data_IF_001607816426
#
_entry.id   IF_001607816426
#
_cell.length_a   1.000
_cell.length_b   1.000
_cell.length_c   1.000
_cell.angle_alpha   90.00
_cell.angle_beta   90.00
_cell.angle_gamma   90.00
#
_symmetry.space_group_name_H-M   'P 1'
#
loop_
_entity.id
_entity.type
_entity.pdbx_description
1 polymer ?
#
# COMPACT_ATOMS: atom_id res chain seq x y z
N UNK A 1 27.53 10.57 -28.28
CA UNK A 1 26.83 9.70 -27.10
C UNK A 1 27.29 8.21 -27.71
N UNK A 2 28.20 7.32 -27.22
CA UNK A 2 27.78 5.94 -27.79
C UNK A 2 26.69 5.41 -28.27
N UNK A 3 26.63 4.45 -29.30
CA UNK A 3 24.76 3.90 -29.36
C UNK A 3 24.93 3.08 -28.36
N UNK A 4 23.99 3.46 -27.64
CA UNK A 4 23.77 2.57 -26.23
C UNK A 4 22.69 1.12 -26.89
N UNK A 5 23.58 -0.18 -26.52
CA UNK A 5 22.86 -1.38 -27.02
C UNK A 5 21.62 -1.77 -27.15
N UNK A 6 20.70 -1.50 -27.45
CA UNK A 6 18.85 -1.91 -27.43
C UNK A 6 19.12 -2.98 -27.49
N UNK A 7 19.77 -4.27 -27.74
CA UNK A 7 19.66 -5.09 -27.31
C UNK A 7 19.31 -5.80 -25.86
N UNK A 8 20.10 -5.13 -25.14
CA UNK A 8 19.57 -5.37 -23.60
C UNK A 8 18.18 -5.23 -22.92
N UNK A 9 17.54 -3.82 -23.81
CA UNK A 9 15.85 -4.06 -23.53
C UNK A 9 14.91 -4.74 -23.95
N UNK A 10 15.41 -5.66 -24.55
CA UNK A 10 14.56 -7.04 -25.36
C UNK A 10 14.16 -7.63 -23.90
N UNK A 11 14.96 -8.08 -23.04
CA UNK A 11 14.66 -9.18 -21.24
C UNK A 11 14.71 -8.00 -20.74
N UNK A 12 13.95 -7.85 -19.20
CA UNK A 12 13.56 -7.53 -18.85
C UNK A 12 14.75 -7.73 -17.16
N UNK A 13 15.52 -7.01 -17.03
CA UNK A 13 16.66 -7.22 -16.46
C UNK A 13 16.57 -7.47 -14.70
N UNK A 14 17.39 -8.77 -15.03
CA UNK A 14 17.34 -8.93 -12.70
C UNK A 14 18.17 -7.78 -11.80
N UNK A 15 18.54 -6.58 -12.31
CA UNK A 15 19.29 -6.02 -12.06
C UNK A 15 19.75 -4.62 -12.86
N UNK A 16 19.82 -3.30 -12.58
CA UNK A 16 19.91 -2.12 -13.60
C UNK A 16 21.02 -1.37 -13.41
N UNK A 17 21.95 -1.19 -13.69
CA UNK A 17 22.97 -0.11 -14.06
C UNK A 17 22.37 1.64 -13.50
N UNK A 18 22.85 2.26 -13.01
CA UNK A 18 22.18 3.55 -13.16
C UNK A 18 23.01 4.21 -14.55
N UNK A 19 21.40 4.51 -14.71
CA UNK A 19 21.30 5.35 -16.38
C UNK A 19 20.87 4.46 -16.78
N UNK A 20 20.62 3.14 -17.01
CA UNK A 20 20.15 2.35 -17.85
C UNK A 20 18.51 2.16 -18.06
N UNK A 21 17.82 1.87 -19.04
CA UNK A 21 16.37 1.87 -19.52
C UNK A 21 16.00 0.75 -19.36
N UNK A 22 14.77 0.32 -18.49
CA UNK A 22 14.05 -0.35 -18.38
C UNK A 22 13.07 -0.65 -19.98
N UNK A 23 12.85 -2.23 -20.44
CA UNK A 23 12.11 -2.40 -21.14
C UNK A 23 10.49 -1.87 -21.52
N UNK A 24 9.74 -0.99 -21.99
CA UNK A 24 8.11 -0.79 -21.44
C UNK A 24 7.63 -1.88 -21.57
N UNK A 25 7.67 -3.03 -21.61
CA UNK A 25 6.90 -4.48 -21.57
C UNK A 25 7.00 -4.85 -20.57
N UNK A 26 7.69 -4.60 -19.08
CA UNK A 26 7.21 -4.68 -17.92
C UNK A 26 5.69 -4.03 -17.22
N UNK A 27 5.10 -2.78 -18.30
CA UNK A 27 3.50 -2.41 -17.99
C UNK A 27 2.71 -2.93 -18.89
N UNK A 28 3.26 -3.93 -20.05
CA UNK A 28 2.42 -4.06 -21.05
C UNK A 28 2.67 -5.91 -21.44
N UNK A 29 3.22 -6.52 -20.78
CA UNK A 29 3.22 -7.96 -21.18
C UNK A 29 2.65 -8.52 -20.16
N UNK A 30 1.37 -9.91 -20.69
CA UNK A 30 0.50 -10.68 -20.00
C UNK A 30 1.76 -11.60 -18.93
N UNK A 31 2.60 -12.13 -19.76
CA UNK A 31 3.56 -13.04 -19.12
C UNK A 31 3.88 -12.67 -18.13
N UNK A 32 4.73 -11.26 -18.17
CA UNK A 32 5.88 -10.34 -17.03
C UNK A 32 4.57 -10.33 -15.70
N UNK A 33 3.41 -10.21 -16.50
CA UNK A 33 2.35 -10.01 -15.06
C UNK A 33 1.79 -10.99 -14.63
N UNK A 34 1.84 -11.97 -15.25
CA UNK A 34 1.53 -13.46 -14.87
C UNK A 34 2.58 -13.69 -13.54
N UNK A 35 3.68 -13.54 -14.14
CA UNK A 35 5.03 -13.95 -13.45
C UNK A 35 5.01 -13.04 -12.14
N UNK A 36 4.58 -11.71 -12.25
CA UNK A 36 5.21 -11.18 -10.64
C UNK A 36 3.45 -11.54 -9.96
N UNK A 37 2.02 -11.80 -10.27
CA UNK A 37 1.55 -12.39 -9.54
C UNK A 37 1.51 -13.52 -8.85
N UNK A 38 2.32 -14.40 -9.93
CA UNK A 38 2.99 -15.93 -9.15
C UNK A 38 4.01 -15.95 -8.36
N UNK A 39 4.73 -14.61 -8.15
CA UNK A 39 6.00 -14.67 -7.56
C UNK A 39 6.47 -13.47 -6.60
N UNK A 40 5.86 -12.18 -6.98
CA UNK A 40 5.68 -10.78 -5.99
C UNK A 40 4.34 -11.51 -5.03
N UNK A 41 3.31 -10.95 -5.48
CA UNK A 41 1.76 -11.08 -5.06
C UNK A 41 1.28 -12.01 -4.15
N UNK A 42 1.89 -13.20 -4.20
CA UNK A 42 1.97 -14.67 -3.48
C UNK A 42 2.53 -14.42 -2.18
N UNK A 43 3.62 -14.01 -2.69
CA UNK A 43 4.57 -13.90 -1.47
C UNK A 43 5.16 -12.99 -0.72
N UNK A 44 4.68 -11.78 -0.67
CA UNK A 44 4.70 -10.50 0.23
C UNK A 44 3.59 -10.20 1.16
N UNK A 45 3.57 -9.40 1.97
CA UNK A 45 2.54 -9.12 2.77
C UNK A 45 1.73 -7.86 2.77
N UNK A 46 0.98 -7.70 2.25
CA UNK A 46 -0.09 -7.18 2.14
C UNK A 46 -1.76 -6.45 2.67
N UNK A 47 -1.61 -5.20 2.99
CA UNK A 47 -2.24 -4.88 3.90
C UNK A 47 -3.81 -4.39 3.32
N UNK A 48 -4.89 -5.77 4.48
CA UNK A 48 -6.18 -5.73 3.30
C UNK A 48 -7.56 -5.01 4.08
N UNK A 49 -7.29 -4.63 5.31
CA UNK A 49 -7.92 -3.92 5.55
C UNK A 49 -7.47 -3.38 6.99
N UNK A 50 -8.28 -2.40 7.52
CA UNK A 50 -7.68 -1.70 9.12
C UNK A 50 -9.07 -2.54 10.22
N UNK A 51 -8.32 -2.80 11.05
CA UNK A 51 -9.30 -3.59 12.37
C UNK A 51 -10.50 -3.02 12.82
N UNK A 52 -10.77 -1.61 12.41
CA UNK A 52 -11.89 -0.90 12.57
C UNK A 52 -13.02 -0.90 11.80
N UNK A 53 -12.68 -1.74 10.42
CA UNK A 53 -13.45 -1.93 9.65
C UNK A 53 -13.95 -3.58 10.11
N UNK A 54 -13.67 -4.29 11.11
CA UNK A 54 -14.09 -5.14 11.45
C UNK A 54 -14.75 -4.87 13.29
N UNK A 55 -15.62 -4.34 13.76
CA UNK A 55 -15.70 -3.98 15.20
C UNK A 55 -16.52 -4.91 16.12
N UNK A 56 -16.68 -6.06 15.10
CA UNK A 56 -17.87 -7.01 15.77
C UNK A 56 -17.47 -8.37 15.42
N UNK A 57 -17.44 -9.54 16.41
CA UNK A 57 -17.21 -10.82 16.12
C UNK A 57 -18.20 -11.11 15.11
N UNK A 58 -18.12 -11.48 14.17
CA UNK A 58 -18.83 -12.08 12.86
C UNK A 58 -18.87 -10.99 11.37
N UNK A 59 -18.42 -9.68 12.06
CA UNK A 59 -17.86 -9.02 11.04
C UNK A 59 -16.32 -9.64 9.98
N UNK A 60 -16.78 -9.19 9.01
CA UNK A 60 -16.04 -9.86 7.67
C UNK A 60 -15.82 -8.48 6.49
N UNK A 61 -14.68 -8.53 6.07
CA UNK A 61 -14.13 -8.22 4.22
C UNK A 61 -13.54 -9.28 3.61
N UNK A 62 -14.36 -9.19 2.36
CA UNK A 62 -13.60 -9.63 1.52
C UNK A 62 -12.39 -8.72 0.33
N UNK A 63 -11.57 -9.38 -0.03
CA UNK A 63 -10.19 -9.03 -0.72
C UNK A 63 -9.97 -9.63 -1.98
N UNK A 64 -9.14 -9.76 -2.84
CA UNK A 64 -8.05 -10.56 -3.81
C UNK A 64 -6.69 -10.30 -3.60
N UNK A 65 -5.93 -11.31 -3.45
CA UNK A 65 -4.63 -10.92 -3.64
C UNK A 65 -3.77 -12.31 -5.15
N UNK A 66 -3.62 -11.48 -5.71
CA UNK A 66 -2.64 -12.46 -6.65
C UNK A 66 -4.09 -13.05 -7.80
N UNK A 67 -5.36 -12.59 -7.78
CA UNK A 67 -6.41 -13.49 -7.58
C UNK A 67 -6.66 -14.16 -7.10
N UNK A 68 -6.58 -14.17 -6.19
CA UNK A 68 -7.02 -15.21 -4.84
C UNK A 68 -8.21 -14.84 -4.24
N UNK A 69 -9.27 -15.05 -3.84
CA UNK A 69 -10.28 -14.21 -2.93
C UNK A 69 -10.14 -15.21 -1.33
N UNK A 70 -9.97 -13.82 -1.18
CA UNK A 70 -9.97 -13.96 0.47
C UNK A 70 -10.54 -13.22 1.48
N UNK A 71 -11.11 -14.48 2.27
CA UNK A 71 -12.02 -13.72 3.44
C UNK A 71 -11.07 -13.57 4.83
N UNK A 72 -11.41 -12.14 5.03
CA UNK A 72 -10.59 -11.64 6.95
C UNK A 72 -11.94 -11.35 7.49
N UNK A 73 -12.06 -12.24 8.71
CA UNK A 73 -13.23 -12.27 9.64
C UNK A 73 -12.22 -12.02 11.23
N UNK A 74 -13.33 -11.25 11.62
CA UNK A 74 -13.27 -11.31 13.19
C UNK A 74 -14.16 -12.32 13.92
N UNK A 75 -14.11 -12.94 14.98
CA UNK A 75 -13.93 -14.00 15.36
C UNK A 75 -14.09 -14.01 16.71
N UNK A 76 -15.19 -14.77 17.52
CA UNK A 76 -15.15 -14.32 19.19
C UNK A 76 -13.91 -14.52 20.10
N UNK A 77 -13.59 -13.55 20.25
CA UNK A 77 -12.64 -13.55 21.31
C UNK A 77 -11.18 -13.01 20.61
N UNK A 78 -12.06 -11.65 19.67
CA UNK A 78 -11.28 -10.94 18.75
C UNK A 78 -10.29 -11.26 18.14
N UNK A 79 -10.02 -12.07 17.61
CA UNK A 79 -9.15 -12.65 17.15
C UNK A 79 -9.42 -12.18 15.58
N UNK A 80 -8.44 -11.82 14.64
CA UNK A 80 -8.74 -11.49 13.02
C UNK A 80 -7.99 -12.56 12.23
N UNK A 81 -8.91 -13.52 11.51
CA UNK A 81 -8.04 -14.21 10.81
C UNK A 81 -8.84 -14.53 9.56
N UNK A 82 -7.21 -14.71 8.03
CA UNK A 82 -7.50 -14.54 6.78
C UNK A 82 -7.88 -16.13 6.21
N UNK A 83 -8.53 -16.11 5.67
CA UNK A 83 -8.81 -17.81 4.93
C UNK A 83 -9.85 -17.48 3.74
N UNK A 84 -9.29 -18.62 3.02
CA UNK A 84 -9.72 -18.50 1.37
C UNK A 84 -10.96 -18.52 1.37
N UNK A 85 -11.61 -17.67 0.97
CA UNK A 85 -12.62 -17.19 0.30
C UNK A 85 -13.48 -18.43 -0.50
N UNK A 86 -13.88 -19.40 -0.19
CA UNK A 86 -15.10 -20.63 -1.06
C UNK A 86 -16.43 -20.38 -1.24
N UNK A 87 -16.53 -19.29 -0.39
CA UNK A 87 -18.16 -18.70 -1.12
C UNK A 87 -18.48 -18.81 -2.12
N UNK A 88 -19.32 -19.33 -2.85
CA UNK A 88 -20.44 -19.13 -4.46
C UNK A 88 -20.91 -18.08 -4.06
N UNK A 89 -21.32 -16.95 -5.04
CA UNK A 89 -22.06 -16.22 -4.83
C UNK A 89 -24.10 -16.51 -4.69
N UNK A 90 -24.31 -16.57 -3.38
CA UNK A 90 -25.56 -16.91 -3.18
C UNK A 90 -26.35 -15.58 -3.74
N UNK A 91 -27.64 -15.53 -3.98
CA UNK A 91 -28.61 -14.93 -4.62
C UNK A 91 -29.02 -14.66 -3.25
N UNK A 92 -29.58 -13.15 -3.07
CA UNK A 92 -29.67 -12.21 -1.81
C UNK A 92 -30.90 -13.26 -0.50
N UNK A 93 -30.51 -13.69 -0.56
CA UNK A 93 -31.99 -14.27 1.40
C UNK A 93 -30.76 -14.36 2.59
N UNK A 94 -31.47 -13.28 3.07
CA UNK A 94 -31.38 -14.22 5.04
C UNK A 94 -29.67 -14.53 5.06
N UNK A 95 -29.10 -13.93 5.52
CA UNK A 95 -27.83 -14.65 5.99
C UNK A 95 -27.92 -14.65 7.37
N UNK A 96 -28.18 -16.14 7.36
CA UNK A 96 -28.09 -16.55 9.16
C UNK A 96 -27.06 -16.27 9.68
N UNK A 97 -27.17 -16.52 11.48
CA UNK A 97 -25.47 -16.71 11.67
C UNK A 97 -24.78 -17.91 11.57
N UNK A 98 -25.34 -18.69 10.61
CA UNK A 98 -24.55 -20.20 10.29
C UNK A 98 -23.37 -19.90 8.88
N UNK A 99 -22.53 -19.27 9.28
CA UNK A 99 -21.40 -19.62 8.10
C UNK A 99 -21.16 -21.02 8.81
N UNK A 100 -21.54 -21.82 7.29
CA UNK A 100 -21.28 -23.76 7.12
C UNK A 100 -19.97 -23.65 6.76
N UNK A 101 -18.86 -23.82 7.20
CA UNK A 101 -17.34 -24.05 6.52
C UNK A 101 -17.70 -25.66 6.08
N UNK A 102 -18.20 -26.07 4.92
CA UNK A 102 -17.95 -27.27 4.01
C UNK A 102 -16.25 -27.08 3.64
N UNK A 103 -15.78 -27.87 4.39
CA UNK A 103 -14.33 -28.55 4.81
C UNK A 103 -13.90 -27.82 5.22
N UNK A 104 -12.68 -28.09 5.73
CA UNK A 104 -11.40 -27.11 6.43
C UNK A 104 -11.31 -26.07 5.49
N UNK A 105 -11.46 -25.18 6.00
CA UNK A 105 -11.19 -23.30 5.76
C UNK A 105 -9.57 -23.51 5.28
N UNK A 106 -8.73 -22.77 3.59
CA UNK A 106 -7.49 -22.56 4.21
C UNK A 106 -7.10 -21.40 4.85
N UNK A 107 -6.28 -21.49 5.76
CA UNK A 107 -6.03 -20.32 6.38
C UNK A 107 -4.48 -19.99 6.21
N UNK A 108 -4.75 -18.37 5.92
CA UNK A 108 -3.46 -17.59 5.26
C UNK A 108 -2.56 -16.90 6.61
N UNK A 109 -1.28 -16.70 6.86
CA UNK A 109 -0.64 -16.04 7.71
C UNK A 109 -1.34 -14.66 7.60
N UNK A 110 -1.61 -14.20 8.62
CA UNK A 110 -1.87 -12.18 8.96
C UNK A 110 -1.58 -11.89 10.64
N UNK A 111 -1.24 -10.86 10.23
CA UNK A 111 -0.89 -9.90 11.67
C UNK A 111 -1.20 -8.61 11.42
N UNK A 112 -1.35 -8.03 12.42
CA UNK A 112 -2.06 -6.57 12.67
C UNK A 112 -1.30 -5.62 13.51
N UNK A 113 -0.45 -4.70 12.32
CA UNK A 113 0.56 -3.77 12.85
C UNK A 113 0.13 -2.44 12.25
N UNK A 114 1.31 -1.61 12.57
CA UNK A 114 1.14 -0.45 12.08
C UNK A 114 0.05 0.36 12.33
N UNK A 115 -0.30 1.04 13.45
CA UNK A 115 -1.70 1.55 13.70
C UNK A 115 -3.05 0.68 12.67
N UNK A 116 -3.21 -0.59 13.37
CA UNK A 116 -4.14 -1.72 13.35
C UNK A 116 -4.16 -1.94 12.33
N UNK A 117 -3.70 -2.06 11.15
CA UNK A 117 -3.77 -2.71 9.27
C UNK A 117 -3.88 -4.19 10.01
N UNK A 118 -4.45 -4.49 9.09
CA UNK A 118 -4.73 -6.44 9.32
C UNK A 118 -4.00 -6.77 7.69
N UNK A 119 -2.89 -7.56 7.75
CA UNK A 119 -1.94 -7.83 6.83
C UNK A 119 -2.23 -9.38 6.33
N UNK A 120 -1.64 -10.04 5.06
CA UNK A 120 -2.22 -10.80 4.62
C UNK A 120 -1.06 -11.44 3.66
N UNK A 121 -0.75 -12.35 3.99
CA UNK A 121 0.58 -13.31 2.58
C UNK A 121 -0.23 -14.52 2.23
N UNK A 122 -0.25 -14.86 0.96
CA UNK A 122 0.02 -16.23 0.74
C UNK A 122 1.14 -16.97 0.40
N UNK A 123 1.85 -16.83 0.79
CA UNK A 123 2.95 -17.47 1.21
C UNK A 123 2.95 -18.27 2.28
N UNK A 124 3.55 -19.54 1.67
CA UNK A 124 3.35 -21.02 3.10
C UNK A 124 4.39 -20.72 4.23
N UNK A 125 5.89 -20.02 4.15
CA UNK A 125 6.86 -19.80 5.02
C UNK A 125 7.00 -18.58 4.62
N UNK A 126 6.12 -17.25 4.92
CA UNK A 126 7.00 -15.82 5.21
C UNK A 126 7.55 -15.36 5.90
N UNK A 127 8.31 -14.34 5.36
CA UNK A 127 9.44 -13.58 6.95
C UNK A 127 8.41 -13.02 7.64
N UNK A 128 8.85 -13.23 8.42
CA UNK A 128 8.17 -12.13 9.64
C UNK A 128 8.13 -10.66 8.89
N UNK A 129 6.73 -10.29 9.94
CA UNK A 129 6.55 -8.80 9.42
C UNK A 129 7.66 -7.81 9.61
N UNK A 130 8.19 -7.96 10.54
CA UNK A 130 9.45 -7.15 11.06
C UNK A 130 10.75 -7.11 9.85
N UNK A 131 11.06 -8.60 9.36
CA UNK A 131 12.01 -8.94 8.95
C UNK A 131 11.78 -8.42 7.07
N UNK A 132 9.94 -8.80 6.97
CA UNK A 132 9.38 -8.17 5.94
C UNK A 132 9.79 -6.57 5.49
N UNK A 133 9.38 -5.53 6.48
CA UNK A 133 9.62 -4.10 6.51
C UNK A 133 10.81 -3.25 6.53
N UNK A 134 11.92 -4.35 7.38
CA UNK A 134 13.07 -3.93 7.59
C UNK A 134 13.42 -2.77 8.03
N UNK A 135 12.00 -2.16 9.12
CA UNK A 135 12.42 -1.12 9.60
C UNK A 135 12.46 0.07 9.04
N UNK A 136 11.62 0.06 7.83
CA UNK A 136 10.66 1.25 7.43
C UNK A 136 10.02 2.22 7.80
N UNK A 137 9.13 1.20 8.84
CA UNK A 137 8.11 2.16 9.33
C UNK A 137 8.83 3.11 10.20
N UNK A 138 9.95 2.99 10.83
CA UNK A 138 10.86 3.82 12.09
C UNK A 138 10.52 4.78 12.12
N UNK A 139 10.48 5.82 10.56
CA UNK A 139 9.57 7.10 10.96
C UNK A 139 8.09 7.57 11.52
N UNK A 140 7.73 6.61 11.53
CA UNK A 140 6.36 6.95 11.93
C UNK A 140 5.58 5.78 13.09
N UNK A 141 6.50 5.10 13.10
CA UNK A 141 5.99 4.25 14.36
C UNK A 141 5.35 4.67 15.75
N UNK A 142 5.78 5.52 16.27
CA UNK A 142 5.38 6.42 17.47
C UNK A 142 4.23 6.56 17.41
N UNK A 143 4.22 7.71 16.27
CA UNK A 143 2.79 7.99 15.89
C UNK A 143 1.40 7.29 15.48
N UNK A 144 2.30 6.10 14.99
CA UNK A 144 1.02 4.87 14.51
C UNK A 144 0.75 4.53 16.03
N UNK A 145 1.56 4.19 16.77
CA UNK A 145 1.37 3.24 18.24
C UNK A 145 0.72 4.59 19.30
N UNK A 146 0.57 5.72 19.22
CA UNK A 146 0.03 6.68 19.80
C UNK A 146 -1.00 6.61 20.27
N UNK A 147 -2.03 6.35 20.01
CA UNK A 147 -3.68 6.23 19.88
C UNK A 147 -4.19 5.09 18.62
N UNK A 148 -5.42 4.61 19.05
CA UNK A 148 -6.17 3.56 18.32
C UNK A 148 -6.42 4.37 17.01
N UNK A 149 -6.60 4.07 15.87
CA UNK A 149 -6.96 4.60 14.83
C UNK A 149 -8.04 4.27 14.07
N UNK A 150 -9.08 5.02 13.48
CA UNK A 150 -9.93 4.46 12.70
C UNK A 150 -10.33 4.76 11.33
N UNK A 151 -10.99 3.94 10.56
CA UNK A 151 -10.83 3.90 8.72
C UNK A 151 -12.25 5.37 9.33
N UNK A 152 -11.93 6.48 8.96
CA UNK A 152 -12.94 7.20 8.53
C UNK A 152 -12.98 7.66 7.04
N UNK A 153 -12.87 7.48 6.01
CA UNK A 153 -12.91 7.31 5.03
C UNK A 153 -12.58 6.00 4.18
N UNK A 154 -13.10 5.49 3.18
CA UNK A 154 -12.36 4.52 2.02
C UNK A 154 -13.09 4.45 0.82
N UNK A 155 -12.56 4.45 -0.16
CA UNK A 155 -12.73 4.63 -1.88
C UNK A 155 -11.81 3.60 -2.38
N UNK A 156 -12.77 3.05 -3.85
CA UNK A 156 -11.96 2.37 -4.65
C UNK A 156 -12.02 3.30 -5.78
N UNK A 157 -11.12 3.25 -6.38
CA UNK A 157 -10.91 3.43 -8.10
C UNK A 157 -10.41 2.21 -9.04
N UNK A 158 -10.83 2.09 -10.01
CA UNK A 158 -10.16 1.43 -11.22
C UNK A 158 -9.49 2.45 -12.29
N UNK A 159 -8.15 2.12 -12.04
CA UNK A 159 -7.50 2.91 -12.82
C UNK A 159 -6.98 1.97 -14.30
N UNK A 160 -7.15 2.92 -15.64
CA UNK A 160 -6.53 2.16 -16.82
C UNK A 160 -4.85 2.26 -17.03
N UNK A 161 -4.42 1.83 -16.06
CA UNK A 161 -3.15 1.43 -16.29
C UNK A 161 -2.18 0.27 -15.49
N UNK A 162 -1.09 0.43 -15.36
CA UNK A 162 -0.58 -0.58 -15.19
C UNK A 162 -0.04 -0.06 -13.16
N UNK A 163 -0.48 -1.30 -12.55
CA UNK A 163 0.07 -0.58 -11.03
C UNK A 163 1.48 -0.36 -10.72
N UNK A 164 2.56 -0.32 -11.55
CA UNK A 164 3.89 0.19 -11.37
C UNK A 164 3.90 1.46 -11.40
N UNK A 165 3.06 1.90 -12.59
CA UNK A 165 2.79 3.35 -12.57
C UNK A 165 2.32 4.67 -11.56
N UNK A 166 1.58 3.75 -10.74
CA UNK A 166 1.68 4.38 -9.69
C UNK A 166 3.01 4.91 -8.58
N UNK A 167 3.28 3.62 -8.22
CA UNK A 167 4.33 3.26 -7.58
C UNK A 167 5.99 4.53 -8.14
N UNK A 168 5.42 4.41 -9.36
CA UNK A 168 6.77 4.95 -10.06
C UNK A 168 6.98 6.50 -9.94
N UNK A 169 5.47 6.82 -10.19
CA UNK A 169 5.19 8.33 -9.57
C UNK A 169 5.06 8.75 -8.40
N UNK A 170 5.11 7.46 -7.05
CA UNK A 170 5.22 7.94 -6.04
C UNK A 170 6.76 8.17 -5.83
N UNK A 171 7.70 7.47 -6.17
CA UNK A 171 8.69 7.52 -6.12
C UNK A 171 9.87 8.14 -6.92
N UNK A 172 8.93 9.21 -8.08
CA UNK A 172 10.24 10.11 -8.61
C UNK A 172 9.47 11.35 -8.62
N UNK A 173 10.76 12.32 -9.32
CA UNK A 173 10.29 14.10 -8.81
C UNK A 173 9.71 14.64 -9.88
N UNK A 174 9.29 13.80 -11.17
CA UNK A 174 9.41 14.58 -12.68
C UNK A 174 7.89 15.68 -12.51
N UNK A 175 7.27 14.69 -11.54
CA UNK A 175 5.74 14.76 -11.59
C UNK A 175 5.41 16.57 -10.91
N UNK A 176 6.40 16.31 -9.92
CA UNK A 176 6.55 17.45 -9.16
C UNK A 176 7.13 18.72 -9.71
N UNK A 177 7.47 19.01 -10.93
CA UNK A 177 7.62 20.15 -11.74
C UNK A 177 5.99 20.68 -12.22
N UNK A 178 5.38 19.33 -12.54
CA UNK A 178 4.23 19.91 -12.78
C UNK A 178 3.08 20.67 -11.50
N UNK A 179 3.26 19.91 -10.38
CA UNK A 179 2.56 20.67 -9.45
C UNK A 179 3.33 22.25 -9.10
N UNK A 180 4.47 22.32 -9.43
CA UNK A 180 4.94 23.57 -8.96
C UNK A 180 4.69 24.58 -10.49
N UNK A 181 4.47 24.50 -11.84
CA UNK A 181 4.04 25.00 -12.92
C UNK A 181 2.80 25.40 -12.24
N UNK A 182 1.89 24.29 -11.94
CA UNK A 182 0.58 24.59 -11.63
C UNK A 182 -0.10 24.93 -10.68
N UNK A 183 1.24 25.90 -9.73
CA UNK A 183 0.81 26.70 -8.82
C UNK A 183 0.48 25.75 -7.76
N UNK A 184 0.95 24.87 -7.60
CA UNK A 184 -0.06 23.74 -6.30
C UNK A 184 0.80 24.14 -4.79
N UNK A 185 0.85 24.52 -4.19
CA UNK A 185 1.42 25.57 -3.03
C UNK A 185 1.69 23.97 -2.22
N UNK A 186 2.67 24.68 -1.12
CA UNK A 186 2.81 23.61 -0.38
C UNK A 186 4.31 22.81 -0.44
N UNK A 187 5.01 23.25 -1.66
CA UNK A 187 6.23 22.49 -2.10
C UNK A 187 7.40 23.72 -2.18
N UNK A 188 8.03 23.64 -0.99
CA UNK A 188 9.05 24.28 -0.34
C UNK A 188 10.73 23.69 -0.37
N UNK A 189 12.04 24.75 -0.30
CA UNK A 189 13.07 23.93 -0.33
C UNK A 189 13.21 22.77 0.74
N UNK A 190 12.86 22.54 2.07
CA UNK A 190 13.01 21.42 2.23
C UNK A 190 12.28 20.42 1.42
N UNK A 191 11.44 20.17 0.64
CA UNK A 191 10.52 19.13 -0.29
C UNK A 191 11.49 18.63 -0.98
N UNK A 192 12.44 19.50 -1.92
CA UNK A 192 13.29 18.84 -2.81
C UNK A 192 14.55 18.64 -2.29
N UNK A 193 15.05 19.00 -0.79
CA UNK A 193 16.04 18.61 -0.14
C UNK A 193 15.92 17.76 0.61
N UNK A 194 14.48 16.42 0.70
CA UNK A 194 14.38 15.22 1.21
C UNK A 194 15.53 14.25 0.74
N UNK A 195 15.79 13.60 1.75
CA UNK A 195 16.57 12.30 1.27
C UNK A 195 15.86 10.78 1.24
N UNK A 196 15.72 10.37 0.34
CA UNK A 196 15.13 8.82 0.41
C UNK A 196 15.90 7.70 0.44
N UNK A 197 15.50 6.75 1.47
CA UNK A 197 16.07 6.11 2.32
C UNK A 197 15.55 4.59 1.77
N UNK A 198 16.18 3.85 1.31
CA UNK A 198 15.90 2.81 0.81
C UNK A 198 16.18 1.20 1.72
N UNK A 199 15.13 0.51 2.10
CA UNK A 199 15.51 -0.87 2.91
C UNK A 199 15.57 -1.88 1.88
N UNK A 200 15.82 -3.11 2.39
CA UNK A 200 15.69 -4.20 1.85
C UNK A 200 14.16 -4.72 1.53
N UNK A 201 13.87 -5.41 0.75
CA UNK A 201 12.45 -5.91 0.04
C UNK A 201 12.02 -4.77 -1.08
N UNK A 202 12.59 -3.82 -1.04
CA UNK A 202 12.34 -2.77 -2.02
C UNK A 202 11.57 -1.16 -1.16
N UNK A 203 11.39 -1.34 -0.29
CA UNK A 203 10.81 -0.48 0.52
C UNK A 203 11.96 0.95 0.40
N UNK A 204 10.97 2.26 0.85
CA UNK A 204 11.46 3.64 0.77
C UNK A 204 10.83 4.34 1.74
N UNK A 205 11.33 4.83 2.43
CA UNK A 205 11.06 6.10 3.02
C UNK A 205 11.28 7.19 2.25
N UNK A 206 10.36 8.34 1.87
CA UNK A 206 10.31 9.37 1.14
C UNK A 206 11.02 10.52 1.57
N UNK A 207 11.23 10.26 2.84
CA UNK A 207 12.10 11.38 3.60
C UNK A 207 10.85 12.66 4.48
N UNK A 208 10.81 13.03 5.30
CA UNK A 208 10.54 13.83 6.12
C UNK A 208 10.43 15.28 5.49
N UNK A 209 9.14 15.76 5.46
CA UNK A 209 9.13 17.21 4.48
C UNK A 209 8.30 18.06 5.46
N UNK A 210 8.35 19.81 5.44
CA UNK A 210 7.96 20.60 5.97
C UNK A 210 6.88 20.81 4.58
N UNK A 211 5.64 20.84 4.89
CA UNK A 211 4.39 21.34 4.00
C UNK A 211 4.58 22.64 4.14
N UNK A 212 3.86 23.57 3.63
CA UNK A 212 3.77 25.27 4.05
C UNK A 212 2.05 25.14 3.42
N UNK A 213 1.09 24.73 5.02
CA UNK A 213 -0.07 25.17 4.44
C UNK A 213 -0.60 26.13 5.18
N UNK A 214 -0.05 26.93 5.45
CA UNK A 214 -0.17 28.25 6.24
C UNK A 214 -0.76 29.30 5.38
N UNK A 215 -1.00 29.09 3.96
CA UNK A 215 -1.66 29.95 3.43
C UNK A 215 -3.24 29.51 2.70
N UNK A 216 -3.34 28.48 3.83
CA UNK A 216 -5.13 27.74 3.32
C UNK A 216 -6.02 28.26 4.56
N UNK A 217 -7.29 28.77 4.45
CA UNK A 217 -7.76 29.43 5.63
C UNK A 217 -8.60 28.41 6.07
N UNK A 218 -8.02 28.23 7.61
CA UNK A 218 -8.47 27.53 8.19
C UNK A 218 -7.15 26.31 9.22
N UNK A 219 -6.21 26.65 8.15
CA UNK A 219 -5.08 25.82 8.33
C UNK A 219 -4.74 25.73 9.78
N UNK A 220 -4.54 26.76 10.44
CA UNK A 220 -4.28 27.95 11.84
C UNK A 220 -4.40 26.77 13.00
N UNK A 221 -5.52 26.23 12.91
CA UNK A 221 -6.24 25.43 13.67
C UNK A 221 -5.69 23.83 13.95
N UNK A 222 -4.83 23.17 13.15
CA UNK A 222 -4.74 21.86 12.54
C UNK A 222 -3.18 21.57 13.66
N UNK A 223 -2.54 22.54 14.67
CA UNK A 223 -1.84 22.18 15.82
C UNK A 223 -2.74 20.88 16.47
N UNK A 224 -4.10 21.79 17.17
CA UNK A 224 -4.57 20.52 17.66
C UNK A 224 -4.96 19.42 17.31
N UNK A 225 -4.62 18.98 16.04
CA UNK A 225 -5.56 17.94 15.20
C UNK A 225 -4.51 16.71 14.52
N UNK A 226 -3.36 17.29 14.70
CA UNK A 226 -1.80 16.82 14.26
C UNK A 226 -1.58 15.23 15.52
N UNK A 227 -0.78 14.21 14.37
CA UNK A 227 -0.76 13.11 15.03
C UNK A 227 0.26 13.49 15.94
N UNK A 228 0.46 12.76 17.03
CA UNK A 228 1.21 12.62 17.92
C UNK A 228 2.67 12.49 17.54
N UNK A 229 3.81 12.98 18.39
CA UNK A 229 5.31 12.42 17.62
C UNK A 229 5.26 13.44 16.49
N UNK A 230 4.43 13.94 15.62
CA UNK A 230 4.79 14.22 14.32
C UNK A 230 4.45 15.66 14.09
N UNK A 231 5.74 16.75 14.01
CA UNK A 231 5.68 18.19 14.03
C UNK A 231 4.37 18.30 13.04
N UNK A 232 3.27 19.43 13.85
CA UNK A 232 2.83 20.13 12.30
C UNK A 232 3.20 20.88 11.11
N UNK A 233 2.24 20.28 9.97
CA UNK A 233 2.70 20.77 8.66
C UNK A 233 3.76 19.38 8.31
N UNK A 234 4.55 18.62 8.85
CA UNK A 234 5.08 17.64 8.12
C UNK A 234 4.24 16.21 8.07
N UNK A 235 4.88 15.91 6.54
CA UNK A 235 4.79 14.77 5.91
C UNK A 235 5.49 13.60 6.14
N UNK A 236 5.01 12.01 6.41
CA UNK A 236 5.64 11.46 5.91
C UNK A 236 5.44 10.28 4.99
N UNK A 237 6.18 9.63 4.80
CA UNK A 237 5.46 8.72 3.24
C UNK A 237 7.10 7.68 3.14
N UNK A 238 5.79 6.61 3.41
CA UNK A 238 6.78 5.20 2.89
C UNK A 238 5.88 4.45 1.84
N UNK A 239 6.56 4.54 0.71
CA UNK A 239 6.18 3.84 -0.23
C UNK A 239 7.10 2.36 -0.51
N UNK A 240 6.11 1.32 0.22
CA UNK A 240 6.32 -0.02 -0.03
C UNK A 240 6.08 -1.14 -1.51
N UNK A 241 7.19 -1.51 -1.99
CA UNK A 241 6.96 -2.36 -2.85
C UNK A 241 6.04 -3.56 -2.64
N UNK A 242 5.17 -4.23 -3.24
CA UNK A 242 4.77 -3.74 -4.63
C UNK A 242 3.88 -2.72 -5.11
N UNK A 243 3.46 -2.21 -4.27
CA UNK A 243 2.13 -1.47 -4.81
C UNK A 243 1.28 -0.49 -2.87
N UNK A 244 2.17 -0.55 -2.37
CA UNK A 244 1.51 0.06 -1.02
C UNK A 244 1.97 1.05 -0.59
N UNK A 245 1.26 2.21 -0.19
CA UNK A 245 2.00 3.36 0.61
C UNK A 245 1.28 3.90 1.95
N UNK A 246 1.77 4.28 2.29
CA UNK A 246 1.44 4.55 4.04
C UNK A 246 1.88 6.10 3.78
N UNK A 247 1.14 7.49 3.80
CA UNK A 247 1.23 8.80 3.76
C UNK A 247 1.11 9.39 5.34
N UNK A 248 1.63 9.45 6.22
CA UNK A 248 1.09 10.23 7.04
C UNK A 248 1.30 11.81 7.24
N UNK A 249 0.06 12.83 6.90
CA UNK A 249 0.17 13.58 7.13
C UNK A 249 -0.55 14.82 8.07
N UNK A 250 0.33 15.32 8.86
CA UNK A 250 0.17 16.11 10.07
C UNK A 250 -1.29 15.61 10.88
N UNK A 251 -2.55 15.38 10.37
CA UNK A 251 -3.76 15.02 11.03
C UNK A 251 -3.94 13.75 10.48
N UNK A 252 -3.93 13.39 9.40
CA UNK A 252 -4.25 12.03 8.76
C UNK A 252 -3.25 10.88 8.12
N UNK A 253 -3.90 9.96 8.82
CA UNK A 253 -2.81 8.82 7.58
C UNK A 253 -3.74 8.25 6.46
N UNK A 254 -3.13 8.35 5.25
CA UNK A 254 -3.83 7.76 4.10
C UNK A 254 -2.96 6.73 3.75
N UNK A 255 -3.97 5.46 3.74
CA UNK A 255 -2.94 4.32 2.89
C UNK A 255 -3.31 4.09 1.74
N UNK A 256 -2.40 3.58 0.65
CA UNK A 256 -2.94 3.57 -1.11
C UNK A 256 -2.47 1.70 -1.24
N UNK A 257 -3.36 1.01 -1.67
CA UNK A 257 -3.15 -0.40 -1.38
C UNK A 257 -3.21 -0.77 -3.00
N UNK A 258 -2.41 -0.88 -4.16
CA UNK A 258 -2.62 -0.98 -5.33
C UNK A 258 -2.72 -2.82 -5.83
N UNK A 259 -3.86 -3.51 -5.97
CA UNK A 259 -4.65 -4.71 -6.53
C UNK A 259 -4.49 -4.62 -8.24
N UNK A 260 -3.09 -5.28 -8.53
CA UNK A 260 -3.18 -5.75 -9.98
C UNK A 260 -4.28 -6.44 -10.20
N UNK A 261 -5.58 -5.64 -11.67
CA UNK A 261 -6.26 -6.80 -12.45
C UNK A 261 -6.04 -7.64 -13.60
N UNK A 262 -5.03 -6.73 -14.34
CA UNK A 262 -4.21 -6.98 -15.80
C UNK A 262 -2.88 -6.02 -15.57
N UNK A 263 -2.38 -6.39 -17.14
CA UNK A 263 -0.75 -5.35 -17.02
C UNK A 263 -1.85 -4.00 -17.53
N UNK A 264 -2.96 -3.95 -18.07
CA UNK A 264 -3.00 -2.47 -17.65
C UNK A 264 -4.41 -1.50 -17.07
N UNK A 265 -4.77 -2.68 -16.18
CA UNK A 265 -5.52 -2.02 -15.13
C UNK A 265 -5.07 -1.99 -13.55
N UNK A 266 -5.54 -1.80 -12.86
CA UNK A 266 -5.20 -1.28 -11.78
C UNK A 266 -6.12 -1.13 -10.55
N UNK A 267 -6.40 -1.59 -10.00
CA UNK A 267 -7.69 -1.31 -8.46
C UNK A 267 -6.81 -0.54 -7.01
N UNK A 268 -6.80 0.72 -6.84
CA UNK A 268 -6.25 1.14 -5.68
C UNK A 268 -7.16 1.09 -4.44
N UNK A 269 -7.23 1.15 -3.36
CA UNK A 269 -7.83 1.12 -2.18
C UNK A 269 -7.53 2.44 -1.78
N UNK A 270 -8.18 3.47 -1.33
CA UNK A 270 -7.43 4.36 -0.07
C UNK A 270 -8.22 4.72 1.21
N UNK A 271 -7.44 4.39 1.91
CA UNK A 271 -8.03 4.41 3.51
C UNK A 271 -7.16 5.38 4.26
#
# INVERSE_FOLDING_TARGET
MPARNHTKWKQVPGQLEVGEYVSSKIYSDENIFKKEMNTIFRNVWIPVCHESELPGAGDFRTTTIAGESILVVREEGNTIHAIKNTFERRPRGNMGPEIGFQDSPKFYHSDIKFGGFVWVTLNENPPTMDEWVDGSFNCMKESLNAEPLDVFHYHKAIIPCNYKLWHDTNSEFYHDYLHFHNRVTGFNDSYFARENKCFNNGHVNVGSFEVQYDQYEGFESREELSFPYLPTNHWEMIDMFPGINFNLRGSALRVDVMTPLSPDKVMIEFR
#
